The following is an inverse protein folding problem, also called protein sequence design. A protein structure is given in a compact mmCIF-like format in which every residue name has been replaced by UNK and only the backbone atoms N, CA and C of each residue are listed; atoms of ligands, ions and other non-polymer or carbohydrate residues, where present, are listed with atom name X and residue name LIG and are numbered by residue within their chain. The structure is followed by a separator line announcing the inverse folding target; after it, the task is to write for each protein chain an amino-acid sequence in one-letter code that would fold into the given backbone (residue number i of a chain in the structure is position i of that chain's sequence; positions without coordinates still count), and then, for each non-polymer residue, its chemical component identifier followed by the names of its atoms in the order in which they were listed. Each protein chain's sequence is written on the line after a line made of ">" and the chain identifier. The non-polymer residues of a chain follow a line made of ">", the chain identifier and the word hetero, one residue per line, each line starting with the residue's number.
data_IF_178852368651
#
_entry.id   IF_178852368651
#
_cell.length_a   1.000
_cell.length_b   1.000
_cell.length_c   1.000
_cell.angle_alpha   90.00
_cell.angle_beta   90.00
_cell.angle_gamma   90.00
#
_symmetry.space_group_name_H-M   'P 1'
#
loop_
_entity.id
_entity.type
_entity.pdbx_description
1 polymer ?
#
# COMPACT_ATOMS: atom_id res chain seq x y z
N UNK A 1 33.90 -52.08 -19.40
CA UNK A 1 33.33 -51.35 -18.74
C UNK A 1 33.82 -50.42 -18.19
N UNK A 2 33.13 -49.18 -18.61
CA UNK A 2 33.42 -47.85 -18.92
C UNK A 2 32.26 -47.06 -17.56
N UNK A 3 32.87 -47.04 -16.26
CA UNK A 3 32.05 -45.74 -15.59
C UNK A 3 31.59 -44.49 -15.73
N UNK A 4 30.23 -44.47 -16.20
CA UNK A 4 30.10 -43.03 -16.40
C UNK A 4 30.20 -41.91 -15.29
N UNK A 5 30.81 -41.27 -14.21
CA UNK A 5 30.05 -40.69 -13.26
C UNK A 5 29.66 -39.38 -13.92
N UNK A 6 28.42 -39.32 -13.29
CA UNK A 6 27.32 -37.98 -13.49
C UNK A 6 27.62 -37.45 -11.67
N UNK A 7 28.58 -36.01 -12.76
CA UNK A 7 28.85 -34.90 -11.60
C UNK A 7 27.33 -33.86 -11.29
N UNK A 8 26.10 -34.21 -10.55
CA UNK A 8 24.95 -33.35 -10.60
C UNK A 8 26.39 -31.88 -9.91
N UNK A 9 25.80 -30.97 -10.38
CA UNK A 9 26.23 -29.56 -10.09
C UNK A 9 24.85 -29.33 -9.13
N UNK A 10 24.80 -29.23 -8.48
CA UNK A 10 23.62 -28.16 -7.32
C UNK A 10 23.74 -27.26 -7.52
N UNK A 11 23.14 -26.30 -8.27
CA UNK A 11 23.09 -25.07 -8.16
C UNK A 11 22.37 -24.49 -7.48
N UNK A 12 22.77 -24.17 -6.24
CA UNK A 12 22.02 -23.23 -5.16
C UNK A 12 22.30 -21.78 -5.36
N UNK A 13 21.07 -21.54 -6.36
CA UNK A 13 20.08 -20.06 -6.65
C UNK A 13 20.44 -19.64 -4.70
N UNK A 14 21.38 -18.62 -4.54
CA UNK A 14 21.92 -18.16 -3.13
C UNK A 14 20.89 -16.76 -3.96
N UNK A 15 19.81 -16.67 -3.34
CA UNK A 15 18.74 -15.63 -3.65
C UNK A 15 19.72 -14.14 -2.66
N UNK A 16 20.60 -13.61 -3.15
CA UNK A 16 20.99 -12.65 -2.56
C UNK A 16 19.71 -11.48 -2.56
N UNK A 17 19.42 -11.29 -1.48
CA UNK A 17 18.65 -10.75 0.21
C UNK A 17 19.33 -9.16 -0.35
N UNK A 18 19.26 -8.05 -0.75
CA UNK A 18 20.06 -7.08 -0.81
C UNK A 18 19.89 -6.31 0.84
N UNK A 19 20.69 -6.49 1.64
CA UNK A 19 21.05 -6.22 2.53
C UNK A 19 20.98 -4.86 2.70
N UNK A 20 19.85 -4.04 2.93
CA UNK A 20 19.57 -2.42 2.66
C UNK A 20 20.13 -1.94 4.29
N UNK A 21 21.84 -2.12 4.32
CA UNK A 21 22.29 -1.52 5.79
C UNK A 21 21.95 0.06 6.08
N UNK A 22 21.64 0.30 7.07
CA UNK A 22 20.85 1.52 7.33
C UNK A 22 20.41 2.56 6.81
N UNK A 23 18.67 1.98 6.60
CA UNK A 23 17.86 2.60 6.00
C UNK A 23 17.32 3.89 7.36
N UNK A 24 16.94 4.98 6.68
CA UNK A 24 16.14 5.83 7.57
C UNK A 24 15.40 6.26 6.81
N UNK A 25 13.84 6.32 7.95
CA UNK A 25 12.64 6.78 7.72
C UNK A 25 13.17 8.25 6.60
N UNK A 26 11.70 8.91 5.45
CA UNK A 26 11.96 9.40 4.45
C UNK A 26 12.83 8.75 3.56
N UNK A 27 13.99 7.90 3.24
CA UNK A 27 14.86 7.74 2.23
C UNK A 27 13.59 6.52 0.74
N UNK A 28 14.36 7.04 0.48
CA UNK A 28 13.94 6.48 -1.28
C UNK A 28 14.63 5.02 -1.86
N UNK A 29 13.82 4.12 -1.48
CA UNK A 29 14.87 2.83 -1.77
C UNK A 29 14.44 2.18 -3.05
N UNK A 30 14.91 1.83 -3.90
CA UNK A 30 14.44 0.78 -4.63
C UNK A 30 14.34 -1.05 -4.58
N UNK A 31 13.13 -1.38 -4.70
CA UNK A 31 12.65 -2.31 -4.47
C UNK A 31 12.31 -3.13 -5.94
N UNK A 32 13.42 -3.97 -6.37
CA UNK A 32 13.55 -4.54 -7.87
C UNK A 32 13.09 -3.83 -8.72
N UNK A 33 12.99 -2.36 -8.83
CA UNK A 33 13.21 -1.28 -10.22
C UNK A 33 11.36 -0.63 -9.55
N UNK A 34 11.21 -1.57 -8.57
CA UNK A 34 9.84 -0.02 -7.80
C UNK A 34 10.15 1.06 -6.67
N UNK A 35 10.24 2.05 -7.10
CA UNK A 35 10.99 2.99 -5.31
C UNK A 35 9.83 2.91 -4.79
N UNK A 36 9.78 3.02 -3.52
CA UNK A 36 9.30 3.09 -2.15
C UNK A 36 10.29 4.17 -1.12
N UNK A 37 9.27 5.15 -0.46
CA UNK A 37 9.67 5.82 0.45
C UNK A 37 9.35 5.14 1.81
N UNK A 38 10.38 4.96 2.64
CA UNK A 38 10.48 4.23 4.32
C UNK A 38 9.52 5.51 4.83
N UNK A 39 8.58 4.49 5.94
CA UNK A 39 7.81 5.77 6.74
C UNK A 39 8.12 4.92 7.89
N UNK A 40 8.72 3.56 7.83
CA UNK A 40 8.94 3.42 9.61
C UNK A 40 10.21 1.91 9.25
N UNK A 41 11.11 2.12 10.22
CA UNK A 41 12.12 0.98 10.37
C UNK A 41 12.40 0.64 11.83
N UNK A 42 12.82 -0.82 11.94
CA UNK A 42 13.06 -1.07 13.53
C UNK A 42 14.49 -0.58 13.73
N UNK A 43 14.46 -1.05 14.85
CA UNK A 43 15.71 -0.70 15.66
C UNK A 43 17.29 -0.65 15.48
N UNK A 44 17.16 -2.05 14.48
CA UNK A 44 18.19 -2.05 13.50
C UNK A 44 18.49 -1.57 12.41
N UNK A 45 17.48 -1.06 11.51
CA UNK A 45 17.37 -0.15 10.64
C UNK A 45 17.50 -1.01 9.24
N UNK A 46 17.45 -2.48 9.59
CA UNK A 46 17.57 -3.45 8.64
C UNK A 46 15.76 -3.72 8.11
N UNK A 47 14.89 -3.80 8.47
CA UNK A 47 13.73 -3.41 8.20
C UNK A 47 12.76 -2.59 9.00
N UNK A 48 11.89 -2.81 7.74
CA UNK A 48 10.76 -1.92 7.62
C UNK A 48 9.76 -1.32 6.70
N UNK A 49 8.97 -0.98 6.40
CA UNK A 49 7.65 -0.35 6.08
C UNK A 49 7.78 1.01 5.34
N UNK A 50 7.81 0.63 3.71
CA UNK A 50 7.90 1.25 2.42
C UNK A 50 6.60 1.65 1.55
N UNK A 51 6.03 3.06 1.82
CA UNK A 51 5.39 2.84 0.34
C UNK A 51 5.62 3.31 -1.24
N UNK A 52 4.74 2.34 -1.95
CA UNK A 52 5.44 2.98 -3.58
C UNK A 52 5.64 4.59 -3.91
N UNK A 53 6.24 4.84 -4.04
CA UNK A 53 6.33 6.53 -4.82
C UNK A 53 5.28 6.44 -5.82
N UNK A 54 5.35 5.28 -6.78
CA UNK A 54 3.79 5.40 -8.19
C UNK A 54 2.68 4.83 -7.58
N UNK A 55 1.68 5.27 -8.41
CA UNK A 55 0.51 4.77 -7.52
C UNK A 55 -0.76 4.10 -8.73
N UNK A 56 -1.68 3.47 -8.32
CA UNK A 56 -2.65 3.15 -9.84
C UNK A 56 -3.65 4.29 -9.87
N UNK A 57 -3.93 4.66 -11.06
CA UNK A 57 -4.90 5.87 -11.47
C UNK A 57 -5.42 5.64 -12.72
N UNK A 58 -6.82 5.78 -12.46
CA UNK A 58 -7.51 5.92 -13.80
C UNK A 58 -8.92 5.41 -13.65
N UNK A 59 -9.90 5.33 -14.66
CA UNK A 59 -11.03 5.05 -14.62
C UNK A 59 -11.50 3.19 -14.55
N UNK A 60 -12.05 3.55 -13.36
CA UNK A 60 -11.99 1.79 -13.06
C UNK A 60 -10.88 1.12 -11.83
N UNK A 61 -10.17 2.22 -11.30
CA UNK A 61 -9.58 1.73 -10.30
C UNK A 61 -10.32 1.78 -9.21
N UNK A 62 -10.66 0.91 -8.35
CA UNK A 62 -11.88 0.33 -6.89
C UNK A 62 -10.89 -0.43 -6.42
N UNK A 63 -11.12 -0.66 -5.70
CA UNK A 63 -11.59 -1.90 -4.73
C UNK A 63 -11.70 -3.16 -5.28
N UNK A 64 -13.08 -3.26 -5.95
CA UNK A 64 -13.66 -4.03 -6.93
C UNK A 64 -14.54 -3.84 -8.14
N UNK A 65 -14.35 -3.72 -9.03
CA UNK A 65 -14.67 -2.81 -10.23
C UNK A 65 -16.35 -3.55 -10.25
N UNK A 66 -16.80 -4.41 -10.12
CA UNK A 66 -18.17 -5.41 -9.88
C UNK A 66 -19.01 -5.22 -8.27
N UNK A 67 -19.96 -4.48 -8.50
CA UNK A 67 -20.44 -4.18 -7.71
C UNK A 67 -21.54 -5.48 -7.00
N UNK A 68 -21.75 -6.18 -7.55
CA UNK A 68 -22.16 -7.71 -7.28
C UNK A 68 -21.03 -8.47 -6.64
N UNK A 69 -19.90 -8.57 -7.15
CA UNK A 69 -19.15 -8.97 -6.63
C UNK A 69 -18.65 -8.56 -5.03
N UNK A 70 -18.62 -7.10 -5.07
CA UNK A 70 -17.90 -6.29 -4.23
C UNK A 70 -19.01 -7.13 -2.84
N UNK A 71 -20.21 -7.70 -3.09
CA UNK A 71 -20.52 -7.88 -1.64
C UNK A 71 -20.69 -9.66 -1.24
N UNK A 72 -19.57 -10.23 -2.34
CA UNK A 72 -19.07 -11.31 -2.28
C UNK A 72 -17.71 -11.73 -1.79
N UNK A 73 -16.97 -10.94 -1.60
CA UNK A 73 -15.49 -11.22 -1.63
C UNK A 73 -15.43 -11.40 -0.34
N UNK A 74 -14.20 -11.40 0.16
CA UNK A 74 -13.56 -11.66 1.46
C UNK A 74 -13.65 -10.86 2.51
N UNK A 75 -13.89 -11.19 3.69
CA UNK A 75 -14.09 -10.24 4.61
C UNK A 75 -12.46 -10.00 5.23
N UNK A 76 -11.89 -8.73 4.84
CA UNK A 76 -10.90 -8.43 5.14
C UNK A 76 -10.56 -7.85 6.32
N UNK A 77 -10.66 -8.46 7.76
CA UNK A 77 -11.35 -7.39 8.79
C UNK A 77 -9.69 -7.20 9.89
N UNK A 78 -8.51 -7.82 9.15
CA UNK A 78 -7.27 -7.15 9.60
C UNK A 78 -6.70 -6.11 9.39
N UNK A 79 -7.06 -5.17 11.29
CA UNK A 79 -6.52 -3.81 10.89
C UNK A 79 -4.86 -3.73 10.95
N UNK A 80 -4.36 -4.76 11.21
CA UNK A 80 -2.90 -4.25 10.73
C UNK A 80 -1.83 -5.33 9.55
N UNK A 81 -2.80 -5.93 9.04
CA UNK A 81 -1.78 -6.85 8.43
C UNK A 81 -2.77 -6.86 6.89
N UNK A 82 -2.26 -5.65 5.59
CA UNK A 82 -1.96 -5.83 5.20
C UNK A 82 -1.90 -6.47 3.92
N UNK A 83 -0.94 -6.72 4.11
CA UNK A 83 -0.23 -8.36 3.31
C UNK A 83 -1.08 -9.38 3.21
N UNK A 84 -1.42 -9.75 4.68
CA UNK A 84 -2.67 -11.18 4.56
C UNK A 84 -3.99 -10.50 4.57
N UNK A 85 -4.13 -9.67 4.27
CA UNK A 85 -5.81 -9.02 3.57
C UNK A 85 -5.46 -9.32 2.11
N UNK A 86 -4.19 -8.78 1.70
CA UNK A 86 -4.14 -8.60 0.17
C UNK A 86 -3.97 -9.65 -0.56
N UNK A 87 -3.58 -11.12 0.37
CA UNK A 87 -3.55 -12.13 -0.33
C UNK A 87 -4.47 -13.13 -0.28
N UNK A 88 -5.62 -12.70 0.93
CA UNK A 88 -6.82 -13.04 0.69
C UNK A 88 -8.04 -12.93 -0.36
N UNK A 89 -7.71 -11.71 -0.45
CA UNK A 89 -8.09 -11.01 -2.02
C UNK A 89 -8.19 -11.63 -3.25
N UNK A 90 -6.54 -11.69 -3.38
CA UNK A 90 -6.18 -12.34 -4.99
C UNK A 90 -6.24 -13.98 -4.43
N UNK A 91 -5.90 -14.50 -3.58
CA UNK A 91 -6.64 -15.91 -3.50
C UNK A 91 -7.77 -16.16 -3.89
N UNK A 92 -8.86 -15.34 -3.30
CA UNK A 92 -10.64 -15.49 -3.96
C UNK A 92 -10.58 -15.42 -5.38
N UNK A 93 -9.40 -14.31 -5.57
CA UNK A 93 -9.77 -13.63 -7.13
C UNK A 93 -9.10 -14.49 -8.46
N UNK A 94 -8.00 -15.00 -8.09
CA UNK A 94 -6.98 -16.00 -8.98
C UNK A 94 -8.45 -17.40 -9.11
N UNK A 95 -9.14 -17.59 -7.69
CA UNK A 95 -9.36 -19.21 -8.10
C UNK A 95 -10.68 -19.26 -8.40
N UNK A 96 -11.18 -18.07 -8.92
CA UNK A 96 -12.68 -17.61 -9.40
C UNK A 96 -12.36 -16.96 -11.14
N UNK A 97 -11.09 -16.60 -11.40
CA UNK A 97 -10.32 -16.00 -12.66
C UNK A 97 -11.05 -14.52 -12.65
N UNK A 98 -10.83 -14.24 -11.57
CA UNK A 98 -12.12 -13.04 -11.33
C UNK A 98 -10.52 -11.45 -11.13
N UNK A 99 -9.52 -11.57 -11.29
CA UNK A 99 -8.52 -10.74 -10.98
C UNK A 99 -8.30 -9.21 -11.66
N UNK A 100 -9.05 -9.40 -12.62
CA UNK A 100 -9.55 -7.94 -13.53
C UNK A 100 -10.45 -7.05 -12.76
N UNK A 101 -11.45 -7.92 -11.78
CA UNK A 101 -12.06 -7.24 -10.94
C UNK A 101 -11.81 -6.43 -9.92
N UNK A 102 -10.25 -6.85 -9.28
CA UNK A 102 -9.82 -6.29 -8.37
C UNK A 102 -8.74 -5.74 -8.71
N UNK A 103 -8.82 -4.66 -9.51
CA UNK A 103 -7.57 -3.44 -10.08
C UNK A 103 -6.24 -3.20 -9.16
N UNK A 104 -6.82 -2.83 -8.16
CA UNK A 104 -5.49 -2.49 -6.88
C UNK A 104 -5.09 -3.59 -6.66
N UNK A 105 -5.58 -4.50 -6.29
CA UNK A 105 -4.61 -6.04 -5.61
C UNK A 105 -3.96 -6.64 -6.79
N UNK A 106 -4.74 -6.36 -7.97
CA UNK A 106 -4.00 -6.88 -9.11
C UNK A 106 -2.94 -6.03 -9.61
N UNK A 107 -3.09 -4.53 -9.29
CA UNK A 107 -1.77 -3.76 -9.76
C UNK A 107 -0.08 -4.35 -8.79
N UNK A 108 -0.79 -4.35 -6.76
CA UNK A 108 0.07 -4.53 -6.32
C UNK A 108 0.93 -5.94 -6.55
N UNK A 109 0.09 -6.69 -7.01
CA UNK A 109 1.03 -8.58 -7.10
C UNK A 109 1.76 -8.26 -8.28
N UNK A 110 1.15 -6.89 -9.56
CA UNK A 110 1.86 -6.88 -10.71
C UNK A 110 3.09 -5.88 -10.66
N UNK A 111 3.51 -5.10 -9.49
CA UNK A 111 4.63 -4.73 -8.60
C UNK A 111 5.55 -5.50 -8.25
N UNK A 112 5.40 -6.75 -8.08
CA UNK A 112 6.38 -7.76 -7.98
C UNK A 112 6.17 -8.35 -6.44
N UNK A 113 6.77 -9.14 -5.73
CA UNK A 113 6.60 -10.09 -4.67
C UNK A 113 6.69 -8.88 -3.49
N UNK A 114 5.90 -9.25 -2.46
CA UNK A 114 5.54 -8.80 -1.55
C UNK A 114 5.16 -7.27 -1.45
N UNK A 115 4.74 -6.28 -2.25
CA UNK A 115 3.74 -5.26 -2.81
C UNK A 115 2.10 -5.62 -2.22
N UNK A 116 1.91 -5.20 -1.71
CA UNK A 116 0.14 -5.20 -1.45
C UNK A 116 -0.63 -3.46 -0.59
N UNK A 117 -1.77 -4.09 -0.66
CA UNK A 117 -2.81 -3.08 -0.62
C UNK A 117 -2.62 -2.76 1.14
N UNK A 118 -2.41 -1.53 1.90
CA UNK A 118 -2.30 -1.27 3.18
C UNK A 118 -3.50 -1.73 3.63
N UNK A 119 -3.74 -2.33 5.08
CA UNK A 119 -4.17 -2.28 6.43
C UNK A 119 -4.67 -0.50 6.69
N UNK A 120 -5.56 -0.56 7.43
CA UNK A 120 -5.95 0.56 8.51
C UNK A 120 -5.02 1.29 9.09
N UNK A 121 -4.47 0.43 9.73
CA UNK A 121 -2.96 1.14 10.63
C UNK A 121 -1.76 1.14 9.71
N UNK A 122 -1.57 0.39 8.77
CA UNK A 122 -0.42 0.93 8.09
C UNK A 122 -0.67 2.20 7.77
N UNK A 123 -1.73 2.26 6.90
CA UNK A 123 -2.36 3.66 6.33
C UNK A 123 -1.90 4.56 7.04
N UNK A 124 -2.40 4.84 8.30
CA UNK A 124 -1.89 5.24 9.67
C UNK A 124 -0.98 6.00 10.10
N UNK A 125 -0.01 5.10 10.38
CA UNK A 125 1.07 4.78 10.53
C UNK A 125 1.96 5.68 9.10
N UNK A 126 1.49 5.35 8.13
CA UNK A 126 1.82 6.52 6.57
C UNK A 126 1.58 8.05 6.90
N UNK A 127 0.81 7.93 7.52
CA UNK A 127 -0.12 9.61 6.85
C UNK A 127 0.13 10.46 8.62
N UNK A 128 0.82 9.36 9.62
CA UNK A 128 1.12 10.49 10.86
C UNK A 128 2.53 10.52 10.36
N UNK A 129 3.24 9.94 9.75
CA UNK A 129 4.65 10.05 8.98
C UNK A 129 4.71 11.43 8.06
N UNK A 130 3.47 10.78 7.10
CA UNK A 130 3.17 11.96 6.15
C UNK A 130 3.11 13.79 6.84
N UNK A 131 2.46 13.91 8.05
CA UNK A 131 1.94 14.60 8.72
C UNK A 131 3.15 15.46 9.29
N UNK A 132 4.28 13.95 9.69
CA UNK A 132 5.27 14.87 10.72
C UNK A 132 4.96 14.53 11.90
N UNK A 133 3.84 14.37 12.49
CA UNK A 133 2.68 13.75 13.70
C UNK A 133 2.88 12.57 14.06
N UNK A 134 2.58 12.20 15.48
CA UNK A 134 1.79 10.88 16.24
C UNK A 134 0.50 11.32 16.71
N UNK A 135 -0.86 11.20 15.39
CA UNK A 135 -2.12 11.85 16.33
C UNK A 135 -2.42 10.05 16.35
N UNK A 136 -3.60 9.98 17.58
CA UNK A 136 -4.42 9.07 17.29
C UNK A 136 -5.51 9.28 16.34
N UNK A 137 -6.04 8.90 15.16
CA UNK A 137 -6.84 9.16 14.39
C UNK A 137 -7.92 7.78 14.69
N UNK A 138 -9.15 9.12 15.09
CA UNK A 138 -10.60 8.07 15.07
C UNK A 138 -11.51 7.87 13.63
N UNK A 139 -10.78 6.67 13.09
CA UNK A 139 -11.07 5.89 11.96
C UNK A 139 -12.94 6.20 11.44
N UNK A 140 -13.80 6.35 12.39
CA UNK A 140 -15.06 6.01 12.82
C UNK A 140 -15.89 7.17 13.11
N UNK A 141 -14.99 8.44 12.76
CA UNK A 141 -15.62 9.59 13.53
C UNK A 141 -16.35 10.36 11.96
N UNK A 142 -15.27 10.07 10.58
CA UNK A 142 -15.35 10.68 9.53
C UNK A 142 -15.50 11.93 9.49
N UNK A 143 -15.09 12.56 10.77
CA UNK A 143 -14.69 14.44 10.60
C UNK A 143 -13.40 14.59 9.92
N UNK A 144 -13.58 16.15 9.36
CA UNK A 144 -12.04 16.57 8.58
C UNK A 144 -11.34 17.14 9.61
N UNK A 145 -9.87 16.63 9.14
CA UNK A 145 -8.84 17.03 10.60
C UNK A 145 -8.45 18.64 9.61
N UNK A 146 -8.11 19.75 10.40
CA UNK A 146 -7.16 20.47 9.60
C UNK A 146 -5.62 20.51 9.86
N UNK A 147 -5.11 20.27 8.53
CA UNK A 147 -3.92 20.37 8.49
C UNK A 147 -2.96 21.83 8.63
N UNK A 148 -2.03 21.59 9.83
CA UNK A 148 -1.26 22.47 10.35
C UNK A 148 -0.49 23.14 9.33
N UNK A 149 -0.64 24.24 8.11
CA UNK A 149 -0.06 25.16 7.11
C UNK A 149 1.62 25.26 8.18
N UNK A 150 1.39 25.47 9.35
CA UNK A 150 3.02 26.11 9.79
C UNK A 150 4.14 24.81 10.03
N UNK A 151 3.46 23.45 9.49
CA UNK A 151 4.37 22.63 9.39
C UNK A 151 4.57 22.06 8.29
N UNK A 152 5.25 22.16 6.89
CA UNK A 152 5.10 22.04 5.75
C UNK A 152 5.85 20.80 5.42
N UNK A 153 5.32 19.56 6.65
CA UNK A 153 6.40 18.35 6.40
C UNK A 153 6.30 17.79 5.38
N UNK A 154 4.44 17.52 5.24
CA UNK A 154 3.66 16.99 4.18
C UNK A 154 4.44 17.11 2.86
N UNK A 155 4.32 18.52 3.07
CA UNK A 155 5.16 19.23 1.55
C UNK A 155 6.11 18.74 0.95
N UNK A 156 7.37 18.44 1.92
CA UNK A 156 8.47 18.57 2.01
C UNK A 156 8.60 16.63 1.62
N UNK A 157 7.80 15.96 1.99
CA UNK A 157 7.59 14.58 1.74
C UNK A 157 7.07 14.37 0.11
N UNK A 158 6.00 15.10 0.11
CA UNK A 158 5.77 14.95 -1.60
C UNK A 158 6.49 15.38 -2.39
N UNK A 159 7.09 16.82 -1.99
CA UNK A 159 8.69 16.93 -3.11
C UNK A 159 9.79 15.96 -3.15
N UNK A 160 10.30 14.98 -1.75
CA UNK A 160 10.91 13.89 -2.30
C UNK A 160 10.49 13.17 -3.24
N UNK A 161 9.06 12.62 -2.84
CA UNK A 161 8.37 11.70 -4.36
C UNK A 161 8.10 12.05 -5.02
N UNK A 162 8.25 13.61 -5.61
CA UNK A 162 7.74 13.63 -7.01
C UNK A 162 9.53 14.39 -7.69
N UNK A 163 10.64 14.93 -6.83
CA UNK A 163 12.41 14.43 -7.27
C UNK A 163 12.31 13.28 -7.72
N UNK A 164 12.49 12.43 -6.86
CA UNK A 164 12.38 10.46 -7.07
C UNK A 164 11.64 10.03 -8.60
N UNK A 165 10.85 10.68 -9.07
CA UNK A 165 9.78 10.38 -10.23
C UNK A 165 8.49 10.03 -9.70
N UNK A 166 8.13 10.03 -8.89
CA UNK A 166 6.74 9.53 -7.79
C UNK A 166 5.64 10.84 -7.81
N UNK A 167 4.62 10.17 -7.70
CA UNK A 167 3.00 10.85 -7.67
C UNK A 167 3.44 11.44 -6.03
N UNK A 168 2.84 12.53 -5.84
CA UNK A 168 2.89 13.01 -4.83
C UNK A 168 1.56 12.45 -3.65
N UNK A 169 1.47 11.99 -2.74
CA UNK A 169 0.57 11.74 -2.01
C UNK A 169 -0.43 12.96 -1.80
N UNK A 170 -1.54 13.11 -2.47
CA UNK A 170 -2.71 14.24 -2.19
C UNK A 170 -4.19 13.76 -2.76
N UNK A 171 -4.03 12.56 -2.34
CA UNK A 171 -5.59 12.27 -3.11
C UNK A 171 -5.90 11.00 -2.04
N UNK A 172 -7.44 10.96 -2.33
CA UNK A 172 -7.52 9.53 -1.20
C UNK A 172 -7.14 8.31 -2.02
N UNK A 173 -6.72 7.93 -1.17
CA UNK A 173 -5.91 6.03 -0.65
C UNK A 173 -7.07 5.06 0.06
N UNK A 174 -6.87 3.58 -0.96
CA UNK A 174 -8.02 2.45 -0.13
C UNK A 174 -7.04 2.07 0.68
N UNK A 175 -7.55 1.40 1.65
CA UNK A 175 -7.02 0.27 2.38
C UNK A 175 -7.57 -1.15 1.95
N UNK A 176 -7.04 -2.12 2.39
CA UNK A 176 -7.67 -3.45 2.49
C UNK A 176 -8.46 -4.02 3.33
N UNK A 177 -8.49 -3.43 4.12
CA UNK A 177 -9.32 -3.48 6.12
C UNK A 177 -10.33 -2.95 5.41
N UNK A 178 -12.08 -3.64 5.35
CA UNK A 178 -13.09 -3.71 5.45
C UNK A 178 -13.53 -3.49 6.57
N UNK A 179 -14.65 -3.01 7.06
CA UNK A 179 -15.92 -3.32 8.50
C UNK A 179 -16.53 -4.21 8.35
N UNK A 180 -17.41 -4.70 9.42
CA UNK A 180 -18.66 -5.01 9.67
C UNK A 180 -19.30 -4.74 8.55
N UNK A 181 -19.62 -3.83 7.62
CA UNK A 181 -20.69 -3.45 7.07
C UNK A 181 -20.56 -3.98 5.15
N UNK A 182 -19.19 -4.26 5.42
CA UNK A 182 -18.31 -4.56 4.28
C UNK A 182 -17.85 -3.24 3.58
N UNK A 183 -17.78 -2.10 3.95
CA UNK A 183 -17.47 -0.79 3.68
C UNK A 183 -15.80 -1.37 3.98
N UNK A 184 -15.06 -0.53 2.72
CA UNK A 184 -13.81 -0.29 2.84
C UNK A 184 -13.26 1.27 3.65
N UNK A 185 -12.39 1.04 4.55
CA UNK A 185 -11.61 2.42 4.70
C UNK A 185 -11.11 2.99 3.92
N UNK A 186 -11.41 4.21 3.75
CA UNK A 186 -9.97 5.79 2.95
C UNK A 186 -10.08 6.06 3.13
N UNK A 187 -8.50 6.99 2.95
CA UNK A 187 -8.09 8.25 3.75
C UNK A 187 -8.75 9.60 2.46
N UNK A 188 -9.03 10.22 3.05
CA UNK A 188 -9.49 11.47 1.41
C UNK A 188 -8.73 12.85 2.04
N UNK A 189 -7.54 13.21 1.41
CA UNK A 189 -7.12 14.66 1.12
C UNK A 189 -8.10 15.62 0.46
N UNK A 190 -8.63 16.55 1.09
CA UNK A 190 -9.14 18.05 0.66
C UNK A 190 -8.37 18.75 0.28
N UNK A 191 -7.51 18.96 -0.90
CA UNK A 191 -6.99 20.07 -1.40
C UNK A 191 -7.13 21.87 -1.34
N UNK A 192 -8.30 22.26 -1.26
CA UNK A 192 -8.92 23.06 -1.00
C UNK A 192 -8.91 23.70 0.14
N UNK A 193 -9.60 22.68 0.99
CA UNK A 193 -10.04 22.74 2.58
C UNK A 193 -8.84 22.92 3.40
N UNK A 194 -7.49 22.30 3.03
CA UNK A 194 -6.33 21.86 3.16
C UNK A 194 -6.81 20.79 4.75
N UNK A 195 -7.98 19.50 4.72
CA UNK A 195 -8.11 19.13 5.49
C UNK A 195 -7.98 17.90 5.11
N UNK A 196 -8.05 16.40 5.94
CA UNK A 196 -8.17 15.33 5.87
C UNK A 196 -9.43 14.77 6.83
N UNK A 197 -9.36 13.17 6.06
CA UNK A 197 -11.04 12.33 7.22
C UNK A 197 -10.47 11.11 6.62
N UNK A 198 -10.43 10.16 7.27
CA UNK A 198 -10.87 8.98 7.51
C UNK A 198 -12.24 8.23 6.83
N UNK A 199 -12.57 7.57 5.93
CA UNK A 199 -14.38 7.87 5.52
C UNK A 199 -14.39 6.05 5.05
N UNK A 200 -15.68 5.73 4.92
CA UNK A 200 -16.44 4.13 4.72
C UNK A 200 -16.94 4.66 3.19
N UNK A 201 -16.34 3.25 2.51
CA UNK A 201 -16.82 3.68 1.08
C UNK A 201 -17.02 2.28 0.93
N UNK A 202 -18.15 1.92 -0.05
CA UNK A 202 -18.28 0.80 -0.70
C UNK A 202 -16.92 0.27 -1.71
N UNK A 203 -16.65 -0.71 -1.30
CA UNK A 203 -16.33 -1.60 -2.34
C UNK A 203 -16.06 -1.44 -4.04
N UNK A 204 -16.83 -1.23 -4.60
CA UNK A 204 -17.51 -0.66 -6.28
C UNK A 204 -17.06 0.54 -6.45
N UNK A 205 -16.90 1.64 -5.69
CA UNK A 205 -16.71 2.76 -5.37
C UNK A 205 -15.27 3.25 -6.28
N UNK A 206 -16.13 3.94 -7.82
CA UNK A 206 -15.25 4.13 -9.14
C UNK A 206 -15.05 5.60 -8.82
N UNK A 207 -14.41 6.16 -7.38
CA UNK A 207 -14.85 7.28 -7.41
C UNK A 207 -13.10 7.41 -8.36
N UNK A 208 -12.78 8.60 -9.29
CA UNK A 208 -11.58 9.19 -9.87
C UNK A 208 -10.54 9.79 -8.78
N UNK A 209 -11.15 9.92 -7.86
CA UNK A 209 -10.30 10.85 -6.53
C UNK A 209 -9.30 10.02 -5.91
N UNK A 210 -9.70 8.21 -5.87
CA UNK A 210 -9.38 7.92 -5.20
C UNK A 210 -7.84 6.72 -5.90
N UNK A 211 -6.92 6.50 -5.47
CA UNK A 211 -5.82 5.87 -6.44
C UNK A 211 -5.46 4.70 -4.90
N UNK A 212 -5.05 3.48 -6.10
CA UNK A 212 -4.50 2.23 -5.16
C UNK A 212 -2.97 3.21 -4.92
N UNK A 213 -2.23 2.64 -3.62
CA UNK A 213 -0.83 2.75 -3.07
C UNK A 213 -0.51 1.28 -2.86
N UNK A 214 0.60 0.99 -2.44
CA UNK A 214 0.94 -0.27 -2.76
C UNK A 214 2.17 -0.17 -1.43
N UNK A 215 2.41 -0.99 -0.44
CA UNK A 215 3.40 -1.09 0.86
C UNK A 215 4.15 -2.14 0.41
N UNK A 216 5.56 -1.99 1.06
CA UNK A 216 6.12 -3.25 0.99
C UNK A 216 7.03 -3.56 2.42
N UNK A 217 6.96 -4.03 3.17
CA UNK A 217 7.81 -5.01 4.57
C UNK A 217 9.31 -5.36 3.76
N UNK A 218 10.12 -5.05 4.30
CA UNK A 218 11.64 -5.20 3.14
C UNK A 218 12.27 -5.55 5.30
#
# INVERSE_FOLDING_TARGET
>A
MKSFIICLLSMCCVIAHAQHSNVSVGDIIDFNGVKGIVFQVDETSSHGTAMSISCLRGVGDSWCSDRKLAKRTPQTFDKNDGYKNTLSVLDFAKSNNLLSKFPVFKWCAELGEGWYVPSLKELEAFVNFWLGNNQDIDWDSEEETQIDDTTPYYKQINMKIVEAGGIPFLNGVFTSTVNEEGKVYVFWFDRQKNTFSFKKKNKDNLSKYFVGRAFIKF
#
